data_IF_604722747995
#
_entry.id   IF_604722747995
#
_cell.length_a   1.000
_cell.length_b   1.000
_cell.length_c   1.000
_cell.angle_alpha   90.00
_cell.angle_beta   90.00
_cell.angle_gamma   90.00
#
_symmetry.space_group_name_H-M   'P 1'
#
loop_
_entity.id
_entity.type
_entity.pdbx_description
1 polymer ?
#
# COMPACT_ATOMS: atom_id res chain seq x y z
N UNK A 1 -3.35 9.03 -33.46
CA UNK A 1 -3.82 8.35 -32.39
C UNK A 1 -3.66 9.76 -31.57
N UNK A 2 -5.40 9.88 -31.19
CA UNK A 2 -5.43 11.10 -30.15
C UNK A 2 -5.21 10.46 -28.86
N UNK A 3 -3.55 10.94 -28.17
CA UNK A 3 -3.54 10.55 -26.99
C UNK A 3 -4.99 11.25 -25.71
N UNK A 4 -5.27 10.27 -25.28
CA UNK A 4 -6.72 10.03 -24.86
C UNK A 4 -6.34 11.17 -23.32
N UNK A 5 -6.93 12.07 -23.09
CA UNK A 5 -6.12 13.15 -22.00
C UNK A 5 -6.84 12.24 -20.99
N UNK A 6 -5.61 11.65 -19.83
CA UNK A 6 -6.32 10.73 -18.42
C UNK A 6 -6.46 11.95 -17.33
N UNK A 7 -7.45 12.60 -16.96
CA UNK A 7 -7.42 13.29 -16.08
C UNK A 7 -8.10 12.66 -14.40
N UNK A 8 -7.08 13.05 -13.47
CA UNK A 8 -7.44 12.97 -12.28
C UNK A 8 -7.88 14.11 -11.74
N UNK A 9 -9.22 13.17 -10.70
CA UNK A 9 -9.99 14.35 -9.82
C UNK A 9 -10.01 13.90 -8.09
N UNK A 10 -10.08 14.62 -7.31
CA UNK A 10 -10.14 14.48 -6.17
C UNK A 10 -10.95 14.96 -5.34
N UNK A 11 -11.69 14.04 -4.49
CA UNK A 11 -13.18 14.59 -3.92
C UNK A 11 -13.28 13.72 -2.48
N UNK A 12 -13.93 14.41 -1.88
CA UNK A 12 -13.66 14.41 -0.04
C UNK A 12 -12.41 14.44 1.06
N UNK A 13 -11.62 15.36 0.12
CA UNK A 13 -10.02 16.17 0.57
C UNK A 13 -10.58 16.54 2.25
N UNK A 14 -9.42 15.79 2.93
CA UNK A 14 -9.52 15.67 4.36
C UNK A 14 -7.95 16.24 4.79
N UNK A 15 -7.70 17.09 5.16
CA UNK A 15 -6.14 17.57 5.88
C UNK A 15 -6.50 16.66 7.12
N UNK A 16 -5.47 15.60 8.00
CA UNK A 16 -5.27 14.80 8.67
C UNK A 16 -4.32 15.06 9.66
N UNK A 17 -4.09 16.03 10.20
CA UNK A 17 -2.59 16.31 11.42
C UNK A 17 -2.31 15.45 12.37
N UNK A 18 -3.37 14.24 12.33
CA UNK A 18 -2.80 13.40 14.04
C UNK A 18 -2.13 12.68 12.96
N UNK A 19 -2.54 12.11 11.80
CA UNK A 19 -1.83 10.85 10.82
C UNK A 19 -0.86 11.51 9.37
N UNK A 20 -0.03 13.07 9.67
CA UNK A 20 0.60 13.92 9.46
C UNK A 20 0.29 13.64 7.84
N UNK A 21 -0.88 13.27 7.31
CA UNK A 21 -1.44 13.15 6.01
C UNK A 21 -2.63 13.52 5.38
N UNK A 22 -2.78 13.96 3.85
CA UNK A 22 -4.04 14.44 3.84
C UNK A 22 -4.81 13.24 2.77
N UNK A 23 -6.05 13.05 3.19
CA UNK A 23 -7.10 11.93 2.81
C UNK A 23 -7.77 12.40 1.75
N UNK A 24 -8.04 11.93 0.15
CA UNK A 24 -9.26 11.88 -0.44
C UNK A 24 -9.60 10.99 -1.50
N UNK A 25 -10.16 10.81 -1.84
CA UNK A 25 -11.29 9.68 -2.84
C UNK A 25 -10.36 10.43 -3.96
N UNK A 26 -9.77 9.18 -4.96
CA UNK A 26 -9.20 9.86 -6.27
C UNK A 26 -10.03 9.04 -7.45
N UNK A 27 -10.54 9.86 -8.62
CA UNK A 27 -11.42 9.89 -9.18
C UNK A 27 -10.71 9.83 -10.57
N UNK A 28 -10.41 8.96 -11.56
CA UNK A 28 -9.38 9.03 -12.47
C UNK A 28 -10.51 8.64 -13.96
N UNK A 29 -10.35 9.53 -14.48
CA UNK A 29 -10.86 9.55 -16.09
C UNK A 29 -10.11 8.98 -17.01
N UNK A 30 -10.39 8.15 -17.65
CA UNK A 30 -9.71 7.79 -18.70
C UNK A 30 -10.39 6.85 -19.64
N UNK A 31 -11.13 7.70 -20.51
CA UNK A 31 -12.22 7.50 -21.85
C UNK A 31 -10.82 6.55 -23.08
N UNK A 32 -11.71 5.84 -23.59
CA UNK A 32 -10.73 5.00 -24.10
C UNK A 32 -9.99 4.35 -24.01
N UNK A 33 -9.23 4.23 -22.85
CA UNK A 33 -7.97 3.59 -22.45
C UNK A 33 -8.12 2.63 -20.98
N UNK A 34 -7.54 1.70 -20.72
CA UNK A 34 -7.35 0.85 -20.34
C UNK A 34 -7.33 1.07 -18.86
N UNK A 35 -7.35 0.85 -17.77
CA UNK A 35 -6.91 1.65 -16.22
C UNK A 35 -5.16 1.97 -16.18
N UNK A 36 -5.13 2.78 -15.98
CA UNK A 36 -3.61 3.11 -15.22
C UNK A 36 -3.06 2.43 -14.31
N UNK A 37 -1.68 2.29 -14.05
CA UNK A 37 -0.85 1.85 -13.59
C UNK A 37 -0.85 2.90 -11.86
N UNK A 38 -0.67 1.82 -10.84
CA UNK A 38 -0.34 2.73 -9.64
C UNK A 38 0.19 3.86 -9.31
N UNK A 39 1.76 3.58 -10.52
CA UNK A 39 2.58 4.51 -10.70
C UNK A 39 2.58 5.65 -11.14
N UNK A 40 1.77 5.32 -12.06
CA UNK A 40 1.43 6.71 -12.93
C UNK A 40 0.32 7.52 -12.55
N UNK A 41 -0.54 7.34 -11.38
CA UNK A 41 -1.44 7.89 -10.37
C UNK A 41 -0.65 8.73 -9.64
N UNK A 42 0.06 7.68 -8.86
CA UNK A 42 1.44 8.34 -7.94
C UNK A 42 1.75 9.50 -8.53
N UNK A 43 2.60 9.28 -9.89
CA UNK A 43 3.16 10.69 -10.17
C UNK A 43 2.45 11.72 -10.66
N UNK A 44 0.96 12.04 -11.00
CA UNK A 44 -0.07 12.82 -11.29
C UNK A 44 -0.29 12.97 -9.94
N UNK A 45 -0.47 12.40 -9.17
CA UNK A 45 -0.92 13.33 -7.94
C UNK A 45 0.12 13.77 -6.70
N UNK A 46 1.61 13.69 -7.05
CA UNK A 46 2.70 13.86 -7.02
C UNK A 46 2.77 15.28 -7.42
N UNK A 47 2.79 15.77 -8.85
CA UNK A 47 2.27 17.05 -9.53
C UNK A 47 1.30 17.38 -8.72
N UNK A 48 0.26 17.27 -9.19
CA UNK A 48 -0.95 18.03 -8.94
C UNK A 48 -1.17 18.91 -7.24
N UNK A 49 0.21 17.85 -6.17
CA UNK A 49 -0.29 18.63 -4.58
C UNK A 49 1.20 18.69 -4.90
N UNK A 50 2.40 19.00 -5.63
CA UNK A 50 3.72 19.52 -5.65
C UNK A 50 4.58 18.98 -4.21
N UNK A 51 4.12 17.49 -4.07
CA UNK A 51 5.16 16.72 -3.65
C UNK A 51 5.86 15.19 -3.80
N UNK A 52 6.61 14.95 -3.73
CA UNK A 52 7.28 13.85 -4.56
C UNK A 52 6.52 12.32 -4.60
N UNK A 53 6.54 11.85 -5.53
CA UNK A 53 5.54 10.33 -5.34
C UNK A 53 6.29 9.42 -4.46
N UNK A 54 7.32 9.86 -3.53
CA UNK A 54 7.52 8.63 -2.52
C UNK A 54 6.36 8.66 -1.58
N UNK A 55 6.03 10.03 -1.24
CA UNK A 55 5.18 10.21 -0.27
C UNK A 55 3.78 10.24 -0.41
N UNK A 56 3.62 9.40 -1.44
CA UNK A 56 1.98 9.29 -1.92
C UNK A 56 1.66 8.01 -1.97
N UNK A 57 0.30 7.25 -1.41
CA UNK A 57 0.11 5.93 -1.26
C UNK A 57 -1.13 6.20 -1.85
N UNK A 58 -1.05 5.11 -2.46
CA UNK A 58 -2.88 5.00 -3.08
C UNK A 58 -3.05 3.43 -3.41
N UNK A 59 -4.50 3.27 -2.98
CA UNK A 59 -4.74 1.31 -3.04
C UNK A 59 -6.41 2.27 -3.24
N UNK A 60 -7.00 0.50 -3.49
CA UNK A 60 -8.94 0.28 -3.42
C UNK A 60 -9.02 1.09 -4.68
N UNK A 61 -8.63 0.88 -5.89
CA UNK A 61 -9.05 1.32 -7.35
C UNK A 61 -10.20 0.15 -8.03
N UNK A 62 -10.83 0.52 -8.02
CA UNK A 62 -12.06 -0.04 -8.57
C UNK A 62 -12.80 0.68 -10.11
N UNK A 63 -12.60 -0.21 -11.06
CA UNK A 63 -13.27 0.74 -12.34
C UNK A 63 -14.39 0.08 -12.31
N UNK A 64 -15.03 1.03 -12.96
CA UNK A 64 -16.85 1.08 -12.92
C UNK A 64 -17.40 0.17 -13.92
N UNK A 65 -18.56 -0.41 -13.97
CA UNK A 65 -18.98 -0.65 -15.19
C UNK A 65 -19.15 0.05 -16.45
N UNK A 66 -18.55 -0.78 -17.56
CA UNK A 66 -18.63 0.38 -19.15
C UNK A 66 -17.05 1.19 -18.97
N UNK A 67 -16.64 0.97 -17.92
CA UNK A 67 -14.77 1.20 -18.28
C UNK A 67 -14.49 2.75 -17.94
N UNK A 68 -14.09 3.46 -18.73
CA UNK A 68 -13.58 5.10 -18.75
C UNK A 68 -13.42 5.63 -17.27
N UNK A 69 -14.01 5.20 -16.32
CA UNK A 69 -13.68 5.89 -15.26
C UNK A 69 -13.21 5.02 -13.68
N UNK A 70 -12.88 4.65 -12.96
CA UNK A 70 -11.91 4.04 -11.95
C UNK A 70 -11.80 4.99 -10.87
N UNK A 71 -12.66 4.71 -9.48
CA UNK A 71 -12.69 5.16 -8.05
C UNK A 71 -11.35 4.49 -7.43
N UNK A 72 -10.51 5.03 -6.38
CA UNK A 72 -10.08 4.71 -5.42
C UNK A 72 -9.52 5.69 -4.03
N UNK A 73 -8.52 5.01 -3.54
CA UNK A 73 -8.40 6.16 -2.43
C UNK A 73 -6.84 6.33 -2.16
N UNK A 74 -6.38 7.93 -2.06
CA UNK A 74 -5.26 8.51 -1.92
C UNK A 74 -4.73 8.81 -0.57
N UNK A 75 -3.30 8.82 -0.28
CA UNK A 75 -3.09 9.19 0.84
C UNK A 75 -1.96 9.80 0.30
N UNK A 76 -1.43 11.49 0.91
CA UNK A 76 -0.51 12.33 0.33
C UNK A 76 0.33 12.58 1.99
N UNK A 77 1.01 11.78 2.10
CA UNK A 77 2.30 12.25 3.45
C UNK A 77 2.75 13.85 3.49
N UNK A 78 2.85 14.13 4.79
CA UNK A 78 3.92 15.01 5.19
C UNK A 78 5.40 14.81 4.42
N UNK A 79 5.63 13.64 5.11
CA UNK A 79 6.90 12.94 4.97
C UNK A 79 7.14 11.72 5.35
N UNK A 80 8.09 10.72 4.50
CA UNK A 80 8.32 9.70 3.83
C UNK A 80 8.30 8.59 5.53
N UNK A 81 9.09 9.52 6.97
CA UNK A 81 8.70 9.15 8.28
C UNK A 81 7.46 8.37 8.65
N UNK A 82 6.44 9.62 8.64
CA UNK A 82 5.26 9.37 8.58
C UNK A 82 4.21 8.33 8.05
N UNK A 83 4.89 7.92 6.69
CA UNK A 83 4.26 6.91 5.96
C UNK A 83 5.00 5.69 6.29
N UNK A 84 6.34 5.43 6.47
CA UNK A 84 6.74 4.12 7.29
C UNK A 84 5.79 3.79 8.77
N UNK A 85 5.24 4.95 9.48
CA UNK A 85 4.81 4.83 11.00
C UNK A 85 3.46 4.52 10.68
N UNK A 86 2.81 5.22 9.95
CA UNK A 86 1.04 5.07 9.64
C UNK A 86 0.36 3.81 8.81
N UNK A 87 0.95 3.80 7.62
CA UNK A 87 0.63 3.00 6.70
C UNK A 87 1.17 1.66 6.92
N UNK A 88 0.08 0.76 6.56
CA UNK A 88 -0.08 -0.69 7.11
C UNK A 88 0.63 -1.54 6.63
N UNK A 89 1.54 -2.37 7.12
CA UNK A 89 2.96 -2.88 6.36
C UNK A 89 2.69 -3.41 4.72
N UNK A 90 1.57 -4.17 4.40
CA UNK A 90 1.07 -4.66 3.37
C UNK A 90 0.91 -3.64 2.03
N UNK A 91 1.13 -2.04 2.24
CA UNK A 91 1.23 -0.88 1.84
C UNK A 91 2.52 -0.92 1.34
N UNK A 92 3.10 -0.81 2.21
CA UNK A 92 4.47 -0.66 2.49
C UNK A 92 5.22 -1.81 1.62
N UNK A 93 4.84 -2.93 1.89
CA UNK A 93 5.63 -3.99 0.54
C UNK A 93 5.16 -3.79 -0.49
N UNK A 94 3.85 -3.54 -0.78
CA UNK A 94 3.63 -3.15 -2.48
C UNK A 94 4.50 -1.70 -2.90
N UNK A 95 4.94 -0.89 -2.21
CA UNK A 95 6.08 -0.16 -2.76
C UNK A 95 7.12 -0.06 -2.36
N UNK A 96 7.99 -1.57 -1.76
CA UNK A 96 9.73 -2.03 -1.80
C UNK A 96 9.85 -1.50 -0.67
N UNK A 97 9.10 -0.21 0.10
CA UNK A 97 9.77 -0.16 1.75
C UNK A 97 9.60 -0.97 2.63
N UNK A 98 8.89 -2.72 2.98
CA UNK A 98 8.85 -3.35 4.12
C UNK A 98 9.12 -4.58 3.67
N UNK A 99 9.49 -5.64 3.94
CA UNK A 99 9.97 -6.87 3.96
C UNK A 99 8.19 -7.36 3.99
N UNK A 100 7.61 -8.36 2.71
CA UNK A 100 6.47 -9.31 3.28
C UNK A 100 6.40 -10.03 4.21
N UNK A 101 5.74 -10.74 4.98
CA UNK A 101 5.37 -11.27 5.82
C UNK A 101 6.35 -12.91 5.82
N UNK A 102 6.85 -12.96 7.03
CA UNK A 102 7.64 -14.56 7.08
C UNK A 102 6.69 -15.66 7.42
N UNK A 103 6.50 -16.88 6.26
CA UNK A 103 6.31 -17.85 6.33
C UNK A 103 4.55 -18.07 7.22
N UNK A 104 4.15 -19.55 6.27
CA UNK A 104 2.62 -19.49 7.11
C UNK A 104 2.47 -19.83 8.35
N UNK A 105 0.77 -19.39 8.46
CA UNK A 105 0.47 -19.17 9.64
C UNK A 105 1.12 -20.70 10.47
N UNK A 106 0.08 -21.61 9.59
CA UNK A 106 0.32 -23.01 10.14
C UNK A 106 1.56 -23.59 10.72
N UNK A 107 3.46 -23.55 9.66
CA UNK A 107 4.35 -23.73 10.33
C UNK A 107 4.70 -22.64 11.43
N UNK A 108 4.41 -21.58 11.50
CA UNK A 108 4.42 -20.67 12.59
C UNK A 108 3.69 -21.61 14.09
N UNK A 109 2.76 -21.99 13.92
CA UNK A 109 1.65 -22.31 14.94
C UNK A 109 2.32 -23.91 15.49
N UNK A 110 2.46 -24.49 14.39
CA UNK A 110 3.25 -26.11 14.54
C UNK A 110 4.72 -25.87 15.54
N UNK A 111 5.72 -24.90 14.89
CA UNK A 111 6.99 -24.52 14.74
C UNK A 111 6.90 -24.27 17.26
N UNK A 112 5.95 -23.67 17.06
CA UNK A 112 5.26 -22.94 18.31
C UNK A 112 4.56 -23.86 19.54
N UNK A 113 4.14 -24.82 19.04
CA UNK A 113 3.53 -26.22 19.82
C UNK A 113 4.58 -27.25 19.62
N UNK A 114 5.44 -27.24 19.33
CA UNK A 114 6.66 -28.10 19.02
C UNK A 114 7.60 -28.07 20.28
N UNK A 115 7.83 -26.32 20.01
CA UNK A 115 9.19 -25.84 21.25
C UNK A 115 8.23 -26.06 22.61
N UNK A 116 6.97 -25.75 23.10
CA UNK A 116 6.41 -25.82 24.12
C UNK A 116 6.61 -27.17 25.03
N UNK A 117 6.86 -28.31 24.17
CA UNK A 117 6.94 -29.57 24.67
C UNK A 117 8.36 -29.76 25.42
N UNK A 118 9.79 -28.66 25.28
CA UNK A 118 10.78 -28.64 25.42
C UNK A 118 11.09 -27.98 26.86
N UNK A 119 12.17 -27.53 27.25
CA UNK A 119 12.29 -26.65 28.79
C UNK A 119 13.64 -26.35 28.46
N UNK A 120 14.15 -25.08 29.09
CA UNK A 120 15.63 -24.37 29.23
C UNK A 120 16.42 -24.56 27.93
N UNK A 121 17.26 -25.14 27.51
CA UNK A 121 18.32 -24.61 26.64
C UNK A 121 17.61 -25.96 25.45
N UNK A 122 17.10 -26.81 25.36
CA UNK A 122 16.45 -27.78 24.58
C UNK A 122 15.31 -27.48 23.73
N UNK A 123 14.40 -26.19 24.14
CA UNK A 123 13.64 -25.51 23.38
C UNK A 123 14.04 -24.80 22.03
N UNK A 124 15.15 -23.78 22.35
CA UNK A 124 15.76 -23.38 21.32
C UNK A 124 16.02 -24.78 20.20
N UNK A 125 16.76 -25.37 20.38
CA UNK A 125 17.09 -26.68 19.84
C UNK A 125 15.71 -27.75 18.84
N UNK A 126 14.75 -27.27 19.62
CA UNK A 126 13.51 -27.74 18.85
C UNK A 126 12.99 -26.59 18.26
N UNK A 127 13.16 -25.38 18.27
CA UNK A 127 12.59 -24.16 17.72
C UNK A 127 13.53 -24.28 16.51
N UNK A 128 14.44 -24.89 16.06
CA UNK A 128 15.65 -24.58 14.94
C UNK A 128 15.31 -25.36 14.26
N UNK A 129 14.62 -25.76 12.61
CA UNK A 129 14.63 -27.22 12.61
C UNK A 129 15.78 -27.33 12.35
N UNK A 130 16.35 -28.90 12.14
CA UNK A 130 17.50 -28.97 12.08
C UNK A 130 17.84 -28.06 10.53
N UNK A 131 19.27 -27.84 10.60
CA UNK A 131 19.67 -27.10 9.51
C UNK A 131 19.81 -28.48 8.10
#
# INVERSE_FOLDING_TARGET
>A
MSDASVTIRTRKFITNRLLQRKQMVVDVIHPGLANLSREEIREKLGKMYKTNKDVVSVFGFKTHFGGGRTTGFGLVYDNVEALKKFEPKYRLARVGLAEPGKGGRKQRKEKKNRAKKFRGTKKAAASGGKK
#
